data_IF_053405696092
#
_entry.id   IF_053405696092
#
_cell.length_a   1.000
_cell.length_b   1.000
_cell.length_c   1.000
_cell.angle_alpha   90.00
_cell.angle_beta   90.00
_cell.angle_gamma   90.00
#
_symmetry.space_group_name_H-M   'P 1'
#
loop_
_entity.id
_entity.type
_entity.pdbx_description
1 polymer ?
#
# COMPACT_ATOMS: atom_id res chain seq x y z
N UNK A 1 16.66 -32.41 11.86
CA UNK A 1 15.59 -33.00 12.68
C UNK A 1 14.17 -32.64 12.39
N UNK A 2 13.17 -33.17 12.29
CA UNK A 2 11.64 -33.03 12.09
C UNK A 2 11.33 -32.73 13.63
N UNK A 3 10.94 -31.39 13.64
CA UNK A 3 10.49 -31.20 15.59
C UNK A 3 8.61 -30.92 15.30
N UNK A 4 8.43 -31.84 15.64
CA UNK A 4 7.00 -31.71 15.14
C UNK A 4 5.82 -30.74 15.75
N UNK A 5 6.75 -30.12 16.78
CA UNK A 5 5.89 -28.52 17.47
C UNK A 5 6.17 -27.72 16.43
N UNK A 6 6.79 -27.66 15.95
CA UNK A 6 7.51 -26.52 14.58
C UNK A 6 6.28 -26.48 13.34
N UNK A 7 5.73 -27.77 13.47
CA UNK A 7 5.25 -28.06 12.04
C UNK A 7 3.70 -27.08 11.67
N UNK A 8 3.08 -26.42 12.98
CA UNK A 8 2.01 -24.96 12.33
C UNK A 8 3.01 -23.79 11.71
N UNK A 9 3.97 -23.57 11.51
CA UNK A 9 5.00 -22.59 11.84
C UNK A 9 5.37 -22.72 10.15
N UNK A 10 4.91 -23.90 9.85
CA UNK A 10 5.36 -24.06 8.38
C UNK A 10 6.33 -23.10 7.70
N UNK A 11 7.42 -22.90 8.55
CA UNK A 11 8.84 -22.32 8.70
C UNK A 11 9.47 -22.13 7.26
N UNK A 12 9.44 -23.03 6.17
CA UNK A 12 10.11 -23.14 5.19
C UNK A 12 9.27 -22.22 4.04
N UNK A 13 7.51 -22.41 3.52
CA UNK A 13 6.80 -22.03 3.15
C UNK A 13 7.11 -20.45 3.40
N UNK A 14 6.56 -20.30 4.89
CA UNK A 14 6.92 -18.61 5.56
C UNK A 14 8.18 -17.69 5.06
N UNK A 15 9.46 -18.85 5.74
CA UNK A 15 10.72 -17.94 5.04
C UNK A 15 10.76 -17.83 3.65
N UNK A 16 9.86 -18.70 2.47
CA UNK A 16 10.13 -18.28 1.41
C UNK A 16 9.26 -17.45 0.46
N UNK A 17 7.73 -17.64 1.18
CA UNK A 17 6.96 -16.18 1.01
C UNK A 17 7.62 -14.67 1.73
N UNK A 18 7.94 -14.66 2.88
CA UNK A 18 8.62 -13.43 3.30
C UNK A 18 9.73 -12.90 2.39
N UNK A 19 11.09 -14.00 1.66
CA UNK A 19 12.24 -13.99 1.09
C UNK A 19 12.05 -13.15 -0.54
N UNK A 20 10.48 -13.63 -0.97
CA UNK A 20 9.41 -13.19 -2.18
C UNK A 20 9.40 -11.69 -1.72
N UNK A 21 9.05 -10.93 -0.24
CA UNK A 21 8.18 -9.55 -0.21
C UNK A 21 10.02 -9.16 -0.12
N UNK A 22 10.52 -9.28 0.43
CA UNK A 22 11.83 -8.81 1.12
C UNK A 22 12.54 -8.43 -0.32
N UNK A 23 12.79 -9.52 -1.39
CA UNK A 23 13.27 -8.81 -2.03
C UNK A 23 12.86 -7.82 -3.42
N UNK A 24 11.38 -7.81 -2.92
CA UNK A 24 10.49 -6.62 -3.50
C UNK A 24 10.49 -5.01 -3.29
N UNK A 25 11.25 -5.26 -2.42
CA UNK A 25 11.13 -4.17 -1.44
C UNK A 25 12.53 -3.90 -1.18
N UNK A 26 13.53 -4.38 -1.96
CA UNK A 26 14.88 -3.87 -2.43
C UNK A 26 15.22 -3.39 -3.28
N UNK A 27 14.68 -3.49 -4.40
CA UNK A 27 14.99 -2.59 -5.95
C UNK A 27 13.63 -1.56 -5.75
N UNK A 28 13.97 -0.71 -5.99
CA UNK A 28 13.28 0.52 -5.98
C UNK A 28 12.52 0.89 -7.34
N UNK A 29 13.06 0.11 -8.31
CA UNK A 29 12.79 0.17 -9.85
C UNK A 29 11.71 -0.71 -9.98
N UNK A 30 11.18 -1.82 -9.49
CA UNK A 30 9.98 -2.27 -9.67
C UNK A 30 8.73 -1.63 -8.94
N UNK A 31 9.28 -0.74 -7.76
CA UNK A 31 8.09 0.36 -6.89
C UNK A 31 8.26 1.32 -7.86
N UNK A 32 8.62 1.90 -9.16
CA UNK A 32 8.64 2.77 -9.73
C UNK A 32 7.90 2.14 -11.07
N UNK A 33 7.96 0.98 -11.33
CA UNK A 33 7.19 0.03 -12.57
C UNK A 33 5.62 0.10 -11.90
N UNK A 34 5.44 -0.26 -10.91
CA UNK A 34 4.45 -0.63 -10.05
C UNK A 34 3.37 0.94 -9.89
N UNK A 35 4.20 2.21 -9.71
CA UNK A 35 3.53 3.19 -9.58
C UNK A 35 2.95 3.85 -11.07
N UNK A 36 3.90 3.77 -11.89
CA UNK A 36 3.01 3.49 -13.33
C UNK A 36 2.16 3.29 -13.67
N UNK A 37 1.99 1.73 -13.20
CA UNK A 37 0.77 0.73 -13.67
C UNK A 37 -0.29 1.48 -13.39
N UNK A 38 -0.08 1.87 -11.47
CA UNK A 38 -1.45 2.42 -11.00
C UNK A 38 -1.45 3.67 -11.57
N UNK A 39 -0.63 4.48 -11.71
CA UNK A 39 -1.25 5.78 -12.64
C UNK A 39 -2.29 5.49 -13.73
N UNK A 40 -1.94 4.76 -14.62
CA UNK A 40 -2.59 4.19 -15.53
C UNK A 40 -3.57 3.63 -15.26
N UNK A 41 -3.86 2.45 -14.66
CA UNK A 41 -5.39 1.88 -14.19
C UNK A 41 -5.75 2.89 -13.35
N UNK A 42 -5.68 3.45 -12.53
CA UNK A 42 -6.30 4.79 -12.12
C UNK A 42 -6.98 6.04 -12.82
N UNK A 43 -6.08 6.34 -13.87
CA UNK A 43 -6.32 7.71 -15.13
C UNK A 43 -8.00 8.11 -14.64
N UNK A 44 -8.61 7.21 -14.53
CA UNK A 44 -10.71 7.68 -15.18
C UNK A 44 -11.20 7.54 -13.38
N UNK A 45 -10.51 7.75 -12.00
CA UNK A 45 -10.97 7.94 -10.97
C UNK A 45 -10.40 8.82 -10.52
N UNK A 46 -10.62 10.33 -10.70
CA UNK A 46 -10.16 11.52 -9.64
C UNK A 46 -10.21 11.56 -8.46
N UNK A 47 -10.88 10.44 -7.80
CA UNK A 47 -11.15 10.46 -6.38
C UNK A 47 -9.34 9.75 -5.55
N UNK A 48 -8.61 9.45 -7.16
CA UNK A 48 -7.50 8.55 -6.57
C UNK A 48 -6.22 8.78 -7.56
N UNK A 49 -5.34 9.59 -6.73
CA UNK A 49 -4.15 10.01 -7.47
C UNK A 49 -2.74 8.94 -6.74
N UNK A 50 -1.97 8.28 -7.65
CA UNK A 50 -0.11 8.26 -7.22
C UNK A 50 0.94 9.43 -7.70
N UNK A 51 1.84 9.25 -6.85
CA UNK A 51 2.80 9.81 -7.63
C UNK A 51 3.20 9.27 -9.30
N UNK A 52 4.46 10.60 -9.54
CA UNK A 52 4.53 9.88 -10.65
C UNK A 52 6.45 9.77 -10.46
N UNK A 53 7.05 8.84 -10.76
CA UNK A 53 8.69 8.65 -10.60
C UNK A 53 9.35 9.21 -11.85
N UNK A 54 10.17 9.72 -11.57
CA UNK A 54 10.98 10.69 -11.88
C UNK A 54 11.87 9.70 -12.81
N UNK A 55 11.58 10.26 -14.35
CA UNK A 55 12.51 9.15 -15.22
C UNK A 55 14.29 9.20 -15.12
N UNK A 56 15.07 8.18 -15.29
CA UNK A 56 16.05 7.99 -15.58
C UNK A 56 16.48 8.43 -13.61
N UNK A 57 15.81 8.69 -12.73
CA UNK A 57 15.86 8.98 -11.40
C UNK A 57 15.64 7.53 -10.47
N UNK A 58 15.06 6.76 -10.97
CA UNK A 58 14.71 5.67 -9.91
C UNK A 58 15.92 4.58 -10.31
N UNK A 59 16.48 4.18 -9.27
CA UNK A 59 17.12 3.26 -9.36
C UNK A 59 17.35 2.17 -8.01
N UNK A 60 17.77 1.30 -8.22
CA UNK A 60 17.51 0.01 -7.14
C UNK A 60 17.64 0.41 -5.60
N UNK A 61 18.66 1.43 -5.11
CA UNK A 61 18.27 2.25 -3.60
C UNK A 61 17.38 3.46 -3.67
N UNK A 62 17.39 4.23 -4.57
CA UNK A 62 16.48 5.17 -4.45
C UNK A 62 15.79 5.26 -5.23
N UNK A 63 14.32 5.80 -5.10
CA UNK A 63 13.02 5.90 -5.81
C UNK A 63 12.62 7.79 -5.80
N UNK A 64 12.85 8.27 -6.61
CA UNK A 64 12.76 9.87 -6.83
C UNK A 64 11.06 9.85 -7.68
N UNK A 65 10.28 10.51 -7.10
CA UNK A 65 8.79 10.82 -7.41
C UNK A 65 8.66 12.65 -7.03
N UNK A 66 7.24 12.48 -7.49
CA UNK A 66 6.12 13.70 -7.52
C UNK A 66 5.97 13.75 -6.03
N UNK A 67 5.18 14.84 -5.38
CA UNK A 67 4.86 14.93 -4.58
C UNK A 67 3.45 15.21 -4.68
N UNK A 68 2.54 14.35 -3.67
CA UNK A 68 1.21 14.25 -3.49
C UNK A 68 0.45 14.96 -1.87
N UNK A 69 -0.18 15.98 -2.02
CA UNK A 69 -0.57 16.66 -1.38
C UNK A 69 -1.82 16.15 -0.60
N UNK A 70 -1.59 15.80 0.55
CA UNK A 70 -2.71 15.01 1.30
C UNK A 70 -2.66 15.13 2.97
N UNK A 71 -4.00 14.59 3.46
CA UNK A 71 -3.60 14.26 4.82
C UNK A 71 -3.46 12.73 5.15
N UNK A 72 -2.95 12.63 6.33
CA UNK A 72 -2.23 11.26 6.71
C UNK A 72 -3.58 10.62 6.56
N UNK A 73 -4.34 9.24 6.54
CA UNK A 73 -5.56 8.74 6.72
C UNK A 73 -5.86 8.29 8.44
N UNK A 74 -4.58 8.47 8.96
CA UNK A 74 -4.36 8.49 11.09
C UNK A 74 -4.66 9.72 11.10
N UNK A 75 -5.09 10.77 10.46
CA UNK A 75 -5.88 11.63 11.26
C UNK A 75 -7.71 11.55 11.50
N UNK A 76 -7.82 10.85 10.39
CA UNK A 76 -9.19 10.57 10.56
C UNK A 76 -9.30 9.25 11.29
N UNK A 77 -8.88 8.08 11.52
CA UNK A 77 -9.15 7.45 12.50
C UNK A 77 -9.12 7.63 13.73
N UNK A 78 -7.83 8.62 14.40
CA UNK A 78 -7.51 8.70 15.19
C UNK A 78 -7.94 9.98 16.11
N UNK A 79 -8.97 10.92 15.50
CA UNK A 79 -9.33 11.94 15.51
C UNK A 79 -10.46 11.68 16.35
N UNK A 80 -10.32 12.55 17.86
CA UNK A 80 -11.46 12.20 19.16
C UNK A 80 -12.66 12.39 19.04
N UNK A 81 -13.12 12.93 17.72
CA UNK A 81 -14.45 12.70 16.90
C UNK A 81 -14.65 11.30 16.19
N UNK A 82 -13.91 10.79 16.14
CA UNK A 82 -14.05 8.91 15.08
C UNK A 82 -13.90 8.14 16.52
N UNK A 83 -13.50 8.77 17.96
CA UNK A 83 -13.14 7.05 19.11
C UNK A 83 -14.34 7.90 19.59
N UNK A 84 -15.42 8.64 19.38
CA UNK A 84 -16.81 8.90 19.93
C UNK A 84 -17.79 8.39 19.24
N UNK A 85 -17.98 8.12 17.96
CA UNK A 85 -18.80 7.60 16.99
C UNK A 85 -18.54 6.04 17.05
N UNK A 86 -20.20 5.58 17.54
CA UNK A 86 -20.21 4.18 17.35
C UNK A 86 -20.04 3.66 16.02
N UNK A 87 -20.76 4.68 14.90
CA UNK A 87 -20.90 4.12 13.72
C UNK A 87 -19.67 4.76 12.54
N UNK A 88 -18.68 5.49 13.21
CA UNK A 88 -17.63 6.41 12.33
C UNK A 88 -18.29 7.48 11.57
N UNK A 89 -17.17 8.51 11.24
CA UNK A 89 -17.74 9.91 11.04
C UNK A 89 -18.12 9.72 9.31
N UNK A 90 -19.02 10.49 8.85
CA UNK A 90 -19.49 10.22 7.32
C UNK A 90 -18.41 10.51 6.57
N UNK A 91 -17.44 11.19 7.04
CA UNK A 91 -16.04 11.14 5.82
C UNK A 91 -15.43 9.72 5.63
N UNK A 92 -15.33 9.13 6.97
CA UNK A 92 -14.48 7.60 7.27
C UNK A 92 -15.23 6.19 6.49
N UNK A 93 -16.82 6.85 6.51
CA UNK A 93 -17.19 5.90 5.66
C UNK A 93 -17.74 6.07 3.94
N UNK A 94 -17.01 7.15 3.20
CA UNK A 94 -16.52 7.71 2.75
C UNK A 94 -15.41 6.90 1.79
N UNK A 95 -14.11 7.26 2.97
CA UNK A 95 -12.85 6.67 2.59
C UNK A 95 -12.95 5.34 2.66
N UNK A 96 -13.80 4.44 3.69
CA UNK A 96 -13.70 3.59 3.43
C UNK A 96 -14.17 2.81 1.72
N UNK A 97 -15.40 3.37 1.30
CA UNK A 97 -16.30 3.06 -0.04
C UNK A 97 -14.77 3.63 -0.83
N UNK A 98 -14.20 4.30 -1.11
CA UNK A 98 -13.30 5.09 -1.63
C UNK A 98 -12.18 3.41 -1.68
N UNK A 99 -11.33 3.39 -0.71
CA UNK A 99 -10.81 1.88 -0.22
C UNK A 99 -11.20 1.02 -1.00
N UNK A 100 -11.81 0.38 -0.68
CA UNK A 100 -12.59 -1.09 -1.04
C UNK A 100 -12.84 -0.79 -2.93
N UNK A 101 -13.22 0.13 -3.00
CA UNK A 101 -13.64 0.08 -4.71
C UNK A 101 -12.06 0.15 -5.18
N UNK A 102 -11.03 0.67 -4.98
CA UNK A 102 -9.86 0.88 -5.16
C UNK A 102 -9.45 -0.71 -5.06
N UNK A 103 -9.26 -1.26 -3.83
CA UNK A 103 -8.73 -2.70 -3.61
C UNK A 103 -9.64 -3.22 -4.53
N UNK A 104 -10.94 -3.55 -5.06
CA UNK A 104 -11.41 -4.54 -5.95
C UNK A 104 -10.86 -3.75 -7.49
N UNK A 105 -9.95 -2.55 -8.01
CA UNK A 105 -9.99 -2.74 -9.22
C UNK A 105 -8.32 -2.95 -9.49
N UNK A 106 -8.01 -3.45 -7.81
CA UNK A 106 -6.16 -3.86 -8.25
C UNK A 106 -6.05 -5.29 -8.80
#
# INVERSE_FOLDING_TARGET
KNIKWLEPLQLENTIQQFGVHMLQQVDFRHEADNLDKFRKSFLLMPAISFPTPIPGLATEEILVETYEQGVSIASYLLSPEAANEQLGSPQNKELAGLGVKTLFKM
#
